data_IF_472201889134
#
_entry.id   IF_472201889134
#
_cell.length_a   1.000
_cell.length_b   1.000
_cell.length_c   1.000
_cell.angle_alpha   90.00
_cell.angle_beta   90.00
_cell.angle_gamma   90.00
#
_symmetry.space_group_name_H-M   'P 1'
#
loop_
_entity.id
_entity.type
_entity.pdbx_description
1 polymer ?
#
# COMPACT_ATOMS: atom_id res chain seq x y z
N UNK A 1 -4.47 -38.20 39.38
CA UNK A 1 -3.94 -37.97 37.73
C UNK A 1 -3.84 -37.21 37.14
N UNK A 2 -2.41 -36.80 37.10
CA UNK A 2 -2.14 -35.43 36.07
C UNK A 2 -2.95 -34.91 35.23
N UNK A 3 -2.33 -33.67 34.36
CA UNK A 3 -2.15 -32.95 33.12
C UNK A 3 -3.47 -32.59 32.54
N UNK A 4 -3.20 -30.72 32.51
CA UNK A 4 -2.29 -29.63 32.72
C UNK A 4 -2.72 -28.88 31.60
N UNK A 5 -3.29 -27.84 31.93
CA UNK A 5 -3.58 -26.47 30.68
C UNK A 5 -2.76 -26.28 29.42
N UNK A 6 -2.74 -26.34 28.32
CA UNK A 6 -2.51 -26.04 27.24
C UNK A 6 -2.74 -24.83 26.56
N UNK A 7 -1.84 -23.62 26.87
CA UNK A 7 -1.71 -22.56 26.51
C UNK A 7 -1.16 -22.54 24.61
N UNK A 8 -1.86 -21.23 24.13
CA UNK A 8 -1.52 -20.53 22.95
C UNK A 8 -1.43 -19.08 23.04
N UNK A 9 -0.04 -18.49 23.44
CA UNK A 9 0.43 -17.35 23.48
C UNK A 9 0.46 -16.99 21.60
N UNK A 10 0.46 -16.08 21.02
CA UNK A 10 0.80 -15.49 20.20
C UNK A 10 0.73 -14.22 20.28
N UNK A 11 2.67 -13.64 20.77
CA UNK A 11 3.02 -12.42 21.17
C UNK A 11 3.54 -12.13 19.36
N UNK A 12 2.75 -11.16 18.94
CA UNK A 12 3.65 -10.31 18.07
C UNK A 12 4.22 -9.23 18.54
N UNK A 13 5.34 -9.41 18.75
CA UNK A 13 6.53 -8.47 19.05
C UNK A 13 6.36 -7.92 18.00
N UNK A 14 6.13 -6.54 18.00
CA UNK A 14 6.45 -5.78 16.87
C UNK A 14 6.98 -4.59 17.60
N UNK A 15 8.61 -5.01 17.57
CA UNK A 15 9.58 -4.26 17.47
C UNK A 15 10.24 -3.59 17.19
N UNK A 16 9.81 -2.31 17.38
CA UNK A 16 9.79 -0.58 16.67
C UNK A 16 11.18 -0.26 17.74
N UNK A 17 12.06 -0.39 16.78
CA UNK A 17 13.43 0.11 17.07
C UNK A 17 12.95 1.86 17.80
N UNK A 18 13.60 2.08 19.20
CA UNK A 18 13.69 3.57 19.46
C UNK A 18 15.06 3.74 19.40
N UNK A 19 15.29 4.71 18.58
CA UNK A 19 16.23 5.20 18.18
C UNK A 19 16.35 7.15 17.96
N UNK A 20 17.09 7.42 19.08
CA UNK A 20 17.51 8.71 19.10
C UNK A 20 17.72 9.91 18.27
N UNK A 21 16.59 11.22 18.47
CA UNK A 21 17.32 12.63 18.25
C UNK A 21 19.02 12.58 17.85
N UNK A 22 19.42 12.68 17.51
CA UNK A 22 20.76 12.93 17.08
C UNK A 22 20.90 14.77 16.64
N UNK A 23 20.83 15.60 17.30
CA UNK A 23 21.31 17.11 17.06
C UNK A 23 22.41 17.02 16.11
N UNK A 24 22.60 17.32 14.68
CA UNK A 24 23.50 18.06 14.12
C UNK A 24 22.86 19.27 13.40
N UNK A 25 23.49 20.57 13.81
CA UNK A 25 23.54 21.82 13.17
C UNK A 25 24.52 21.36 12.40
N UNK A 26 24.49 23.11 11.35
CA UNK A 26 25.46 23.54 11.10
C UNK A 26 26.51 22.60 9.37
N UNK A 27 26.19 23.66 8.38
CA UNK A 27 26.70 23.89 7.63
C UNK A 27 27.88 23.02 6.67
N UNK A 28 27.50 22.65 5.30
CA UNK A 28 28.13 22.32 4.23
C UNK A 28 27.54 22.65 3.06
N UNK A 29 26.68 23.03 2.17
CA UNK A 29 26.12 23.09 1.09
C UNK A 29 26.60 22.46 -0.15
N UNK A 30 26.26 21.35 -0.32
CA UNK A 30 26.53 20.75 -1.31
C UNK A 30 26.26 21.12 -2.55
N UNK A 31 26.10 21.38 -3.80
CA UNK A 31 25.63 21.89 -4.94
C UNK A 31 24.57 21.38 -5.33
N UNK A 32 24.25 20.27 -5.00
CA UNK A 32 23.15 19.33 -5.06
C UNK A 32 21.12 20.31 -4.56
N UNK A 33 21.72 20.98 -3.24
CA UNK A 33 20.92 21.41 -3.00
C UNK A 33 20.22 22.69 -3.83
N UNK A 34 20.66 22.95 -5.06
CA UNK A 34 20.02 24.22 -6.07
C UNK A 34 19.35 23.55 -6.47
N UNK A 35 18.96 22.14 -6.75
CA UNK A 35 17.82 21.60 -8.43
C UNK A 35 16.47 21.52 -6.98
N UNK A 36 16.25 21.77 -5.71
CA UNK A 36 15.02 21.38 -5.25
C UNK A 36 14.57 22.98 -4.66
N UNK A 37 13.80 23.91 -4.85
CA UNK A 37 13.43 25.35 -4.47
C UNK A 37 12.97 25.09 -2.94
N UNK A 38 12.33 24.21 -2.24
CA UNK A 38 11.99 23.59 -1.67
C UNK A 38 12.35 22.68 -0.83
N UNK A 39 12.02 22.50 0.98
CA UNK A 39 11.93 20.89 1.29
C UNK A 39 10.81 19.64 1.02
N UNK A 40 9.70 20.36 0.58
CA UNK A 40 8.63 19.57 -0.26
C UNK A 40 8.95 19.06 -1.38
N UNK A 41 9.48 20.23 -2.32
CA UNK A 41 9.65 19.42 -3.85
C UNK A 41 10.74 18.72 -3.58
N UNK A 42 11.98 18.34 -2.58
CA UNK A 42 13.05 17.35 -2.00
C UNK A 42 12.05 16.11 -1.83
N UNK A 43 11.08 16.10 -1.02
CA UNK A 43 10.12 15.29 -0.69
C UNK A 43 9.34 14.68 -1.17
N UNK A 44 8.74 15.30 -2.14
CA UNK A 44 8.02 14.81 -3.58
C UNK A 44 8.88 14.10 -4.95
N UNK A 45 10.47 14.89 -4.85
CA UNK A 45 10.90 14.22 -5.88
C UNK A 45 11.79 12.46 -5.13
N UNK A 46 11.97 12.25 -3.80
CA UNK A 46 12.20 11.17 -3.13
C UNK A 46 10.81 10.79 -3.24
N UNK A 47 9.91 10.68 -2.67
CA UNK A 47 8.98 10.13 -3.00
C UNK A 47 8.33 9.24 -4.55
N UNK A 48 8.78 10.37 -5.84
CA UNK A 48 8.93 9.89 -7.05
C UNK A 48 9.44 8.91 -7.19
N UNK A 49 10.94 9.18 -6.90
CA UNK A 49 11.79 7.85 -7.20
C UNK A 49 11.81 6.74 -6.46
N UNK A 50 10.62 6.86 -5.36
CA UNK A 50 10.73 5.90 -4.43
C UNK A 50 9.36 4.64 -5.63
N UNK A 51 8.52 5.60 -5.89
CA UNK A 51 8.10 4.99 -7.07
C UNK A 51 8.40 4.44 -8.31
N UNK A 52 9.51 5.23 -9.27
CA UNK A 52 10.22 4.54 -10.11
C UNK A 52 11.35 3.52 -9.50
N UNK A 53 11.56 3.25 -8.47
CA UNK A 53 12.31 2.15 -7.92
C UNK A 53 11.72 1.26 -7.71
N UNK A 54 10.38 1.24 -8.03
CA UNK A 54 9.11 0.28 -7.17
C UNK A 54 9.15 -0.49 -5.79
N UNK A 55 9.42 0.78 -4.86
CA UNK A 55 9.29 0.35 -3.54
C UNK A 55 7.98 0.04 -3.09
N UNK A 56 7.91 -0.98 -2.42
CA UNK A 56 6.52 -1.36 -2.21
C UNK A 56 6.26 -1.34 -0.57
N UNK A 57 5.22 -1.26 0.11
CA UNK A 57 5.24 -1.39 1.75
C UNK A 57 5.98 -2.29 2.09
N UNK A 58 6.45 -3.22 1.24
CA UNK A 58 7.28 -4.27 1.91
C UNK A 58 8.82 -4.33 2.18
N UNK A 59 9.37 -3.35 1.17
CA UNK A 59 10.63 -2.67 1.12
C UNK A 59 11.22 -2.08 2.19
N UNK A 60 12.56 -2.86 2.55
CA UNK A 60 13.01 -2.74 4.10
C UNK A 60 14.16 -1.42 3.37
N UNK A 61 14.42 -0.12 4.66
CA UNK A 61 15.32 0.78 4.31
C UNK A 61 16.87 0.45 3.76
N UNK A 62 17.25 -0.74 3.86
CA UNK A 62 18.58 -1.28 3.42
C UNK A 62 18.03 -1.33 1.80
N UNK A 63 17.53 -2.08 1.96
CA UNK A 63 16.98 -2.12 -0.10
C UNK A 63 17.01 -1.09 -0.54
N UNK A 64 15.75 -0.18 0.04
CA UNK A 64 15.58 1.53 -0.60
C UNK A 64 17.11 2.15 -1.12
N UNK A 65 18.04 2.20 0.67
CA UNK A 65 19.77 2.44 0.05
C UNK A 65 20.51 2.10 -1.18
N UNK A 66 20.55 0.96 -1.03
CA UNK A 66 20.79 -0.08 -2.54
C UNK A 66 20.19 0.28 -3.42
N UNK A 67 19.31 0.50 -4.06
CA UNK A 67 18.72 0.55 -4.84
C UNK A 67 18.55 1.88 -5.43
N UNK A 68 18.62 3.01 -4.78
CA UNK A 68 18.25 4.20 -4.92
C UNK A 68 19.53 5.19 -3.96
N UNK A 69 19.99 4.57 -3.56
CA UNK A 69 21.72 5.49 -2.74
C UNK A 69 22.14 5.96 -3.67
N UNK A 70 22.14 5.69 -4.99
CA UNK A 70 23.22 6.14 -6.17
C UNK A 70 22.20 6.92 -6.88
N UNK A 71 21.45 7.22 -6.16
CA UNK A 71 20.13 8.37 -7.23
C UNK A 71 20.81 9.53 -6.80
N UNK A 72 21.10 10.66 -7.19
CA UNK A 72 21.44 12.28 -7.41
C UNK A 72 20.01 12.75 -6.01
N UNK A 73 18.86 12.46 -6.22
CA UNK A 73 17.53 12.32 -5.44
C UNK A 73 18.13 11.91 -4.36
N UNK A 74 18.21 10.82 -4.34
CA UNK A 74 18.23 10.62 -2.74
C UNK A 74 18.70 11.24 -1.94
N UNK A 75 20.05 11.98 -2.41
CA UNK A 75 21.01 13.24 -1.43
C UNK A 75 20.32 13.97 -1.74
N UNK A 76 19.24 14.61 -1.91
CA UNK A 76 18.78 15.63 -1.67
C UNK A 76 17.75 16.24 -0.27
N UNK A 77 17.59 14.57 0.39
CA UNK A 77 17.34 14.72 1.91
C UNK A 77 18.63 14.58 2.31
N UNK A 78 18.92 15.91 3.49
CA UNK A 78 20.29 15.56 4.05
C UNK A 78 20.59 14.78 4.98
N UNK A 79 19.18 14.39 5.86
CA UNK A 79 19.55 13.10 6.86
C UNK A 79 18.97 12.00 6.65
N UNK A 80 19.70 11.18 7.16
CA UNK A 80 18.63 9.55 7.36
C UNK A 80 17.61 9.55 7.67
N UNK A 81 17.23 10.33 8.93
CA UNK A 81 16.02 10.38 9.47
C UNK A 81 14.97 11.18 8.47
N UNK A 82 15.22 11.84 8.26
CA UNK A 82 13.72 12.58 7.55
C UNK A 82 13.93 11.59 6.20
N UNK A 83 14.38 10.74 5.23
CA UNK A 83 14.56 10.06 4.60
C UNK A 83 13.75 8.74 4.93
N UNK A 84 13.99 8.34 6.37
CA UNK A 84 12.91 7.40 6.44
C UNK A 84 11.89 7.24 7.16
N UNK A 85 11.52 8.99 7.49
CA UNK A 85 10.09 9.57 7.99
C UNK A 85 9.46 9.36 6.86
N UNK A 86 10.05 9.83 5.56
CA UNK A 86 9.56 10.08 4.33
C UNK A 86 9.48 8.72 3.48
N UNK A 87 10.14 7.70 3.68
CA UNK A 87 10.13 6.53 3.26
C UNK A 87 8.76 5.56 3.92
N UNK A 88 8.55 5.93 4.95
CA UNK A 88 7.52 5.88 5.89
C UNK A 88 5.90 6.45 5.71
N UNK A 89 5.60 7.68 5.23
CA UNK A 89 5.31 8.27 4.77
C UNK A 89 4.54 7.65 3.37
N UNK A 90 5.46 7.20 2.77
CA UNK A 90 5.62 6.94 1.64
C UNK A 90 4.92 5.73 1.36
N UNK A 91 4.83 4.43 2.55
CA UNK A 91 4.86 3.18 2.23
C UNK A 91 3.04 3.48 3.14
N UNK A 92 3.06 4.00 4.05
CA UNK A 92 1.86 4.25 4.24
C UNK A 92 0.32 4.95 3.51
N UNK A 93 0.70 5.45 2.86
CA UNK A 93 0.34 6.22 1.57
C UNK A 93 -0.02 5.29 0.56
N UNK A 94 0.84 4.50 0.42
CA UNK A 94 0.71 3.72 -0.45
C UNK A 94 -0.49 2.31 0.11
N UNK A 95 0.37 1.86 0.99
CA UNK A 95 -1.19 1.11 1.64
C UNK A 95 -2.64 1.54 1.96
N UNK A 96 -2.52 2.71 1.96
CA UNK A 96 -3.77 3.66 1.93
C UNK A 96 -4.90 3.58 1.01
N UNK A 97 -3.91 3.71 -0.55
CA UNK A 97 -4.24 3.60 -1.76
C UNK A 97 -4.78 2.30 -2.45
N UNK A 98 -3.82 1.57 -1.71
CA UNK A 98 -4.31 -0.07 -2.07
C UNK A 98 -5.45 -0.26 -1.39
N UNK A 99 -5.89 0.33 -0.15
CA UNK A 99 -7.10 -0.25 0.44
C UNK A 99 -7.98 0.85 -0.23
N UNK A 100 -8.15 1.59 -0.66
CA UNK A 100 -8.97 2.63 -0.91
C UNK A 100 -9.31 2.39 -2.28
N UNK A 101 -8.60 1.68 -3.24
CA UNK A 101 -8.47 0.98 -4.90
C UNK A 101 -9.21 -0.27 -4.78
N UNK A 102 -8.92 -1.04 -2.91
CA UNK A 102 -9.69 -2.42 -3.16
C UNK A 102 -11.46 -2.16 -2.94
N UNK A 103 -11.70 -1.04 -2.51
CA UNK A 103 -13.08 -1.06 -1.82
C UNK A 103 -13.63 0.10 -2.98
N UNK A 104 -13.03 0.88 -3.34
CA UNK A 104 -13.71 1.42 -5.26
C UNK A 104 -13.88 0.38 -5.99
N UNK A 105 -12.91 -1.05 -6.31
CA UNK A 105 -13.23 -1.68 -6.87
C UNK A 105 -14.42 -2.67 -6.44
N UNK A 106 -14.34 -3.14 -5.30
CA UNK A 106 -15.87 -3.28 -5.05
C UNK A 106 -16.70 -2.49 -4.81
N UNK A 107 -16.64 -1.82 -4.69
CA UNK A 107 -18.27 -0.21 -5.00
C UNK A 107 -18.24 -0.71 -6.43
N UNK A 108 -17.44 -0.33 -7.14
CA UNK A 108 -17.82 -0.17 -8.89
C UNK A 108 -18.44 -2.01 -8.93
N UNK A 109 -17.62 -2.42 -9.11
CA UNK A 109 -18.43 -4.06 -9.43
C UNK A 109 -19.43 -4.48 -8.49
N UNK A 110 -20.05 -3.78 -7.57
CA UNK A 110 -21.29 -3.85 -7.01
C UNK A 110 -22.61 -2.66 -7.75
N UNK A 111 -22.14 -1.44 -8.24
CA UNK A 111 -22.89 -0.84 -8.91
C UNK A 111 -23.10 -1.18 -10.94
N UNK A 112 -21.91 -2.04 -11.25
CA UNK A 112 -21.66 -2.67 -12.24
C UNK A 112 -23.25 -3.22 -12.97
N UNK A 113 -22.85 -4.51 -11.48
CA UNK A 113 -23.53 -5.72 -11.36
C UNK A 113 -25.21 -5.10 -11.21
N UNK A 114 -25.67 -4.13 -10.37
CA UNK A 114 -27.18 -3.24 -10.16
C UNK A 114 -27.39 -3.13 -11.55
N UNK A 115 -26.33 -1.99 -12.05
CA UNK A 115 -26.77 -1.50 -13.42
C UNK A 115 -27.52 -2.36 -14.51
N UNK A 116 -26.09 -3.55 -14.58
CA UNK A 116 -26.40 -4.98 -15.55
C UNK A 116 -27.94 -5.58 -15.43
N UNK A 117 -28.03 -5.61 -13.83
CA UNK A 117 -29.53 -6.38 -13.54
C UNK A 117 -30.86 -5.50 -13.53
N UNK A 118 -30.38 -3.91 -13.62
CA UNK A 118 -31.47 -2.84 -14.22
C UNK A 118 -31.70 -2.75 -15.37
N UNK A 119 -30.54 -3.33 -16.42
CA UNK A 119 -30.68 -2.87 -17.50
C UNK A 119 -31.30 -4.45 -18.04
N UNK A 120 -30.99 -5.56 -17.65
CA UNK A 120 -31.49 -6.56 -18.23
C UNK A 120 -32.44 -7.60 -17.02
N UNK A 121 -33.19 -6.73 -16.46
CA UNK A 121 -33.78 -7.39 -15.15
C UNK A 121 -35.00 -7.65 -15.77
N UNK A 122 -35.63 -7.07 -16.60
CA UNK A 122 -36.70 -7.34 -17.34
C UNK A 122 -36.58 -8.43 -18.50
N UNK A 123 -35.66 -8.62 -19.46
CA UNK A 123 -35.35 -9.67 -19.93
C UNK A 123 -35.14 -11.29 -19.62
N UNK A 124 -34.60 -10.68 -18.81
CA UNK A 124 -34.47 -12.23 -17.54
C UNK A 124 -35.50 -12.17 -16.43
N UNK A 125 -36.48 -12.01 -16.55
CA UNK A 125 -37.95 -12.19 -15.77
C UNK A 125 -37.32 -11.90 -14.13
N UNK A 126 -36.52 -10.93 -13.97
CA UNK A 126 -36.19 -11.10 -12.81
C UNK A 126 -37.12 -9.65 -12.06
N UNK A 127 -37.90 -10.34 -11.35
CA UNK A 127 -39.15 -9.71 -10.33
C UNK A 127 -38.21 -9.29 -9.09
N UNK A 128 -38.45 -7.88 -7.99
CA UNK A 128 -38.27 -8.34 -6.45
C UNK A 128 -38.63 -9.54 -5.95
N UNK A 129 -39.54 -10.54 -6.35
CA UNK A 129 -39.78 -11.49 -5.92
C UNK A 129 -39.22 -12.77 -6.11
N UNK A 130 -37.98 -12.38 -7.58
CA UNK A 130 -37.49 -13.80 -8.25
C UNK A 130 -36.19 -14.29 -7.15
N UNK A 131 -36.37 -15.63 -6.82
CA UNK A 131 -34.84 -15.84 -5.85
C UNK A 131 -33.91 -16.57 -7.06
N UNK A 132 -32.65 -16.18 -6.71
CA UNK A 132 -31.76 -16.62 -7.26
C UNK A 132 -31.54 -18.17 -6.83
N UNK A 133 -32.11 -18.96 -7.72
CA UNK A 133 -32.21 -20.63 -7.52
C UNK A 133 -30.16 -20.92 -7.91
N UNK A 134 -29.87 -22.07 -7.40
CA UNK A 134 -28.34 -22.08 -7.61
C UNK A 134 -28.96 -23.50 -9.09
N UNK A 135 -28.08 -23.31 -10.16
CA UNK A 135 -28.24 -23.55 -11.62
C UNK A 135 -27.32 -24.66 -11.29
N UNK A 136 -27.42 -25.84 -11.34
CA UNK A 136 -26.70 -26.84 -11.28
C UNK A 136 -25.88 -26.98 -12.77
N UNK A 137 -27.17 -27.07 -14.02
CA UNK A 137 -26.39 -26.83 -15.32
C UNK A 137 -25.18 -26.10 -15.46
N UNK A 138 -25.09 -24.73 -15.08
CA UNK A 138 -24.57 -23.41 -15.29
C UNK A 138 -22.93 -23.75 -14.43
N UNK A 139 -23.33 -24.61 -13.43
CA UNK A 139 -22.17 -24.87 -12.53
C UNK A 139 -21.34 -26.27 -13.21
N UNK A 140 -21.84 -26.77 -13.59
CA UNK A 140 -21.26 -27.96 -14.40
C UNK A 140 -20.49 -27.46 -15.52
N UNK A 141 -21.56 -26.91 -16.61
CA UNK A 141 -20.52 -26.23 -17.32
C UNK A 141 -19.17 -24.80 -17.17
N UNK A 142 -19.29 -24.16 -16.06
CA UNK A 142 -18.06 -23.39 -15.51
C UNK A 142 -16.71 -24.70 -15.14
N UNK A 143 -16.95 -25.56 -14.71
CA UNK A 143 -16.21 -26.44 -14.24
C UNK A 143 -15.47 -27.18 -15.10
N UNK A 144 -16.41 -27.44 -16.42
CA UNK A 144 -15.68 -27.33 -17.65
C UNK A 144 -14.35 -27.08 -18.84
N UNK A 145 -14.64 -25.95 -18.37
CA UNK A 145 -13.81 -24.90 -19.15
C UNK A 145 -12.89 -24.73 -18.08
#
# INVERSE_FOLDING_TARGET
RATGPGGRGTGAGRAESRNESGRASGEDAAPFAKEYASMEEAKQAFKKMLAEYGVRGSTKWDEVVNRAGADARFSALRSTGEKKQCLNEYQMAQAKIEREAKRMAEKKAREAFRAMLEEHGEALGLTSNSRLSRDGSLEQALRDD
#
